data_IF_411863773072
#
_entry.id   IF_411863773072
#
_cell.length_a   1.000
_cell.length_b   1.000
_cell.length_c   1.000
_cell.angle_alpha   90.00
_cell.angle_beta   90.00
_cell.angle_gamma   90.00
#
_symmetry.space_group_name_H-M   'P 1'
#
loop_
_entity.id
_entity.type
_entity.pdbx_description
1 polymer ?
#
# COMPACT_ATOMS: atom_id res chain seq x y z
N UNK A 1 1.20 -14.82 6.20
CA UNK A 1 2.47 -14.81 5.82
C UNK A 1 3.55 -15.38 4.69
N UNK A 2 4.39 -14.62 3.83
CA UNK A 2 5.21 -15.54 2.64
C UNK A 2 6.38 -15.80 3.67
N UNK A 3 6.64 -16.65 3.32
CA UNK A 3 8.37 -17.21 3.87
C UNK A 3 9.22 -16.83 3.64
N UNK A 4 10.50 -16.46 4.54
CA UNK A 4 11.72 -16.02 3.70
C UNK A 4 12.31 -16.47 3.45
N UNK A 5 12.81 -18.27 3.29
CA UNK A 5 12.66 -18.97 2.24
C UNK A 5 12.62 -18.48 0.65
N UNK A 6 10.95 -18.67 0.97
CA UNK A 6 10.35 -18.04 -0.51
C UNK A 6 11.13 -17.04 -1.19
N UNK A 7 10.97 -15.86 -0.46
CA UNK A 7 11.58 -14.74 -0.57
C UNK A 7 13.13 -15.09 -1.19
N UNK A 8 14.01 -15.59 -0.49
CA UNK A 8 15.04 -15.51 -0.94
C UNK A 8 15.45 -16.83 -2.51
N UNK A 9 14.21 -17.25 -2.40
CA UNK A 9 14.28 -18.49 -3.86
C UNK A 9 13.95 -17.33 -4.84
N UNK A 10 13.84 -16.21 -4.97
CA UNK A 10 13.40 -15.41 -6.22
C UNK A 10 14.33 -14.55 -6.02
N UNK A 11 15.80 -13.97 -5.72
CA UNK A 11 16.80 -13.33 -5.77
C UNK A 11 17.02 -13.23 -7.56
N UNK A 12 17.31 -14.33 -8.24
CA UNK A 12 17.28 -13.67 -9.59
C UNK A 12 16.60 -13.15 -10.41
N UNK A 13 14.99 -13.15 -9.62
CA UNK A 13 13.99 -12.42 -10.62
C UNK A 13 13.96 -11.29 -10.67
N UNK A 14 14.01 -10.66 -11.95
CA UNK A 14 14.23 -8.85 -12.18
C UNK A 14 13.29 -8.19 -10.94
N UNK A 15 13.36 -7.04 -11.05
CA UNK A 15 11.96 -6.24 -10.09
C UNK A 15 11.55 -5.53 -11.44
N UNK A 16 10.44 -5.46 -10.19
CA UNK A 16 9.08 -4.85 -11.40
C UNK A 16 9.19 -3.15 -11.42
N UNK A 17 8.16 -2.65 -11.37
CA UNK A 17 8.30 -1.21 -11.54
C UNK A 17 7.79 -0.59 -10.25
N UNK A 18 8.21 0.21 -9.47
CA UNK A 18 8.16 1.07 -8.28
C UNK A 18 7.56 2.38 -8.47
N UNK A 19 6.16 2.49 -7.70
CA UNK A 19 5.52 3.67 -7.74
C UNK A 19 5.17 3.85 -6.40
N UNK A 20 5.96 5.29 -6.61
CA UNK A 20 5.75 6.22 -5.10
C UNK A 20 4.37 6.95 -5.05
N UNK A 21 3.72 7.01 -3.94
CA UNK A 21 2.54 7.31 -3.96
C UNK A 21 2.74 8.11 -2.52
N UNK A 22 3.02 9.99 -2.84
CA UNK A 22 2.88 10.47 -1.92
C UNK A 22 1.82 11.55 -1.94
N UNK A 23 1.56 12.98 -1.13
CA UNK A 23 0.66 13.52 -0.68
C UNK A 23 1.64 15.30 -0.52
N UNK A 24 0.74 16.10 -0.48
CA UNK A 24 1.28 17.08 -0.16
C UNK A 24 1.42 17.40 1.76
N UNK A 25 1.16 18.51 2.40
CA UNK A 25 1.27 18.72 3.77
C UNK A 25 -0.19 18.39 4.48
N UNK A 26 -0.19 17.35 5.07
CA UNK A 26 -1.75 17.28 5.43
C UNK A 26 -2.24 18.66 6.07
N UNK A 27 -3.70 18.55 5.92
CA UNK A 27 -5.03 19.26 5.92
C UNK A 27 -6.02 18.96 6.30
N UNK A 28 -6.76 19.45 7.42
CA UNK A 28 -8.42 19.17 7.98
C UNK A 28 -9.15 18.65 6.90
N UNK A 29 -9.01 18.85 5.44
CA UNK A 29 -10.08 18.89 4.51
C UNK A 29 -9.54 16.88 4.32
N UNK A 30 -8.43 16.45 5.08
CA UNK A 30 -7.92 15.29 3.95
C UNK A 30 -7.56 15.18 2.53
N UNK A 31 -6.69 14.24 2.68
CA UNK A 31 -5.38 14.10 0.99
C UNK A 31 -6.05 12.78 0.64
N UNK A 32 -6.86 11.94 0.85
CA UNK A 32 -6.71 10.73 0.57
C UNK A 32 -5.75 9.73 0.08
N UNK A 33 -4.17 9.75 0.63
CA UNK A 33 -3.29 9.09 0.22
C UNK A 33 -3.75 7.10 0.18
N UNK A 34 -4.19 7.03 0.93
CA UNK A 34 -4.19 6.03 1.42
C UNK A 34 -5.13 5.27 -0.12
N UNK A 35 -6.61 5.82 -0.15
CA UNK A 35 -7.61 5.93 -1.10
C UNK A 35 -6.50 5.59 -2.28
N UNK A 36 -5.96 6.64 -2.61
CA UNK A 36 -5.10 7.14 -3.70
C UNK A 36 -4.42 5.57 -4.37
N UNK A 37 -3.61 5.13 -3.17
CA UNK A 37 -2.86 3.57 -3.38
C UNK A 37 -3.90 2.55 -3.04
N UNK A 38 -4.44 2.30 -2.75
CA UNK A 38 -5.12 1.19 -3.17
C UNK A 38 -6.07 1.33 -4.55
N UNK A 39 -6.98 2.36 -4.75
CA UNK A 39 -7.45 2.41 -6.22
C UNK A 39 -6.51 2.31 -7.92
N UNK A 40 -5.23 2.79 -7.30
CA UNK A 40 -4.24 3.01 -8.13
C UNK A 40 -4.01 1.73 -8.55
N UNK A 41 -3.71 0.78 -7.03
CA UNK A 41 -3.96 -0.53 -7.44
C UNK A 41 -4.83 -1.58 -8.18
N UNK A 42 -5.96 -0.70 -8.01
CA UNK A 42 -7.09 -1.48 -8.61
C UNK A 42 -6.98 -1.46 -10.13
N UNK A 43 -6.79 0.03 -10.60
CA UNK A 43 -7.38 0.67 -11.49
C UNK A 43 -6.25 -0.27 -12.15
N UNK A 44 -4.67 -0.64 -12.09
CA UNK A 44 -3.99 -1.31 -12.82
C UNK A 44 -3.79 -2.68 -13.10
N UNK A 45 -4.85 -3.38 -12.42
CA UNK A 45 -5.14 -4.63 -12.11
C UNK A 45 -6.40 -4.74 -13.31
N UNK A 46 -6.94 -3.62 -12.98
CA UNK A 46 -8.19 -3.44 -14.32
C UNK A 46 -7.73 -3.47 -15.78
N UNK A 47 -6.70 -2.37 -15.83
CA UNK A 47 -5.96 -2.35 -17.54
C UNK A 47 -5.11 -3.66 -17.82
N UNK A 48 -5.27 -4.26 -17.06
CA UNK A 48 -4.48 -5.89 -16.93
C UNK A 48 -2.64 -5.74 -16.74
N UNK A 49 -2.26 -4.51 -16.11
CA UNK A 49 -0.84 -5.01 -15.14
C UNK A 49 -1.00 -5.85 -13.73
N UNK A 50 0.00 -6.68 -14.09
CA UNK A 50 -0.07 -7.29 -12.37
C UNK A 50 0.63 -6.64 -11.25
N UNK A 51 -0.80 -6.15 -11.00
CA UNK A 51 -0.07 -4.72 -9.53
C UNK A 51 -0.24 -5.25 -8.68
N UNK A 52 0.41 -4.97 -7.35
CA UNK A 52 0.16 -4.96 -5.88
C UNK A 52 0.60 -4.34 -5.79
N UNK A 53 -0.20 -3.94 -3.89
CA UNK A 53 0.09 -2.67 -3.42
C UNK A 53 0.77 -3.22 -2.03
N UNK A 54 1.52 -2.17 -1.57
CA UNK A 54 2.50 -2.11 -0.03
C UNK A 54 1.52 -0.90 0.85
N UNK A 55 1.50 -1.32 2.38
CA UNK A 55 0.33 -0.50 2.93
C UNK A 55 0.92 -0.62 4.21
N UNK A 56 0.97 0.01 5.37
CA UNK A 56 1.72 -0.14 7.10
C UNK A 56 0.84 -0.60 7.97
N UNK A 57 0.58 -1.07 8.40
CA UNK A 57 -0.17 -1.88 9.42
C UNK A 57 -0.57 -0.62 10.42
N UNK A 58 -1.56 -0.54 10.98
CA UNK A 58 -2.35 1.03 11.90
C UNK A 58 -2.24 0.26 13.25
N UNK A 59 -1.51 1.36 14.06
CA UNK A 59 -1.12 0.81 15.67
C UNK A 59 -2.26 0.65 15.80
N UNK A 60 -2.69 -0.02 17.14
CA UNK A 60 -3.61 -0.67 17.79
C UNK A 60 -4.41 0.33 18.46
N UNK A 61 -3.34 1.34 19.06
CA UNK A 61 -3.95 2.33 20.47
C UNK A 61 -5.09 3.24 19.83
N UNK A 62 -5.05 4.16 18.66
CA UNK A 62 -5.69 4.82 18.30
C UNK A 62 -7.80 3.99 18.02
N UNK A 63 -7.24 2.76 17.64
CA UNK A 63 -8.85 2.01 17.56
C UNK A 63 -9.49 2.12 18.85
N UNK A 64 -9.00 2.55 20.23
CA UNK A 64 -9.65 2.70 21.43
C UNK A 64 -9.87 3.79 22.14
N UNK A 65 -9.60 5.19 21.42
CA UNK A 65 -9.71 6.44 21.79
C UNK A 65 -10.96 6.84 20.60
N UNK A 66 -9.48 7.47 19.63
CA UNK A 66 -10.32 8.35 18.52
C UNK A 66 -11.17 6.93 17.31
N UNK A 67 -12.17 6.57 17.02
CA UNK A 67 -12.55 5.64 16.44
C UNK A 67 -11.58 5.34 15.15
N UNK A 68 -11.00 4.53 15.29
CA UNK A 68 -9.81 3.59 14.34
C UNK A 68 -10.71 4.09 12.68
N UNK A 69 -9.44 4.56 11.70
CA UNK A 69 -9.97 4.55 10.47
C UNK A 69 -9.96 3.34 9.85
N UNK A 70 -10.41 3.46 8.62
CA UNK A 70 -10.42 2.08 7.88
C UNK A 70 -9.40 1.65 6.71
#
# INVERSE_FOLDING_TARGET
KISNQFIESLSDRADGKLILVTAISPTPAGEGKTTTTVGLGDGLNRIGKKALICLREPSLGPCFGMKGGA
#
